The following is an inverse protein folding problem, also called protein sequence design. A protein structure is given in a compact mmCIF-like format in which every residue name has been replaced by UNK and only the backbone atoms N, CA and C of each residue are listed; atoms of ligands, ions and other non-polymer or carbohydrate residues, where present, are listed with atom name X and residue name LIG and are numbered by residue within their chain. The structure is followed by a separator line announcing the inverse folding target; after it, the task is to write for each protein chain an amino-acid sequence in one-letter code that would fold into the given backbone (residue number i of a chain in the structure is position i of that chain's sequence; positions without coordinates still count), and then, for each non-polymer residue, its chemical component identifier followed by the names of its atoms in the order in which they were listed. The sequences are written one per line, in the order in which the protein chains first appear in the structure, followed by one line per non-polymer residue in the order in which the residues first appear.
data_IF_719885422454
#
_entry.id   IF_719885422454
#
_cell.length_a   1.000
_cell.length_b   1.000
_cell.length_c   1.000
_cell.angle_alpha   90.00
_cell.angle_beta   90.00
_cell.angle_gamma   90.00
#
_symmetry.space_group_name_H-M   'P 1'
#
loop_
_entity.id
_entity.type
_entity.pdbx_description
1 polymer ?
#
# COMPACT_ATOMS: atom_id res chain seq x y z
N UNK A 1 0.85 34.51 -14.08
CA UNK A 1 0.51 33.71 -13.51
C UNK A 1 -0.58 33.90 -12.07
N UNK A 2 -1.46 32.84 -12.05
CA UNK A 2 -2.23 33.05 -10.93
C UNK A 2 -1.68 31.93 -9.80
N UNK A 3 -1.72 32.72 -8.72
CA UNK A 3 -1.94 31.66 -7.39
C UNK A 3 -2.31 30.76 -7.03
N UNK A 4 -1.72 29.66 -6.49
CA UNK A 4 -2.59 28.25 -6.06
C UNK A 4 -3.99 28.69 -4.99
N UNK A 5 -5.16 28.41 -5.64
CA UNK A 5 -6.44 29.19 -5.09
C UNK A 5 -6.53 28.33 -3.50
N UNK A 6 -7.33 29.21 -2.60
CA UNK A 6 -7.61 28.32 -1.37
C UNK A 6 -9.17 28.09 -1.41
N UNK A 7 -9.30 26.63 -0.76
CA UNK A 7 -10.76 26.10 -0.74
C UNK A 7 -10.94 26.54 0.77
N UNK A 8 -12.07 26.67 1.20
CA UNK A 8 -12.65 26.69 2.41
C UNK A 8 -14.08 25.90 2.08
N UNK A 9 -13.60 25.16 3.62
CA UNK A 9 -14.95 24.18 3.64
C UNK A 9 -15.00 24.73 5.07
N UNK A 10 -16.67 25.30 5.25
CA UNK A 10 -17.78 25.47 6.44
C UNK A 10 -18.08 24.44 6.55
N UNK A 11 -18.48 23.97 8.10
CA UNK A 11 -18.86 22.97 8.71
C UNK A 11 -19.22 23.01 10.11
N UNK A 12 -20.54 22.40 9.81
CA UNK A 12 -21.71 22.18 11.31
C UNK A 12 -21.02 22.23 12.61
N UNK A 13 -21.29 23.23 13.39
CA UNK A 13 -20.86 22.79 14.94
C UNK A 13 -20.87 21.36 15.33
N UNK A 14 -22.03 20.82 14.77
CA UNK A 14 -21.89 19.46 15.33
C UNK A 14 -21.10 18.01 14.84
N UNK A 15 -20.19 18.94 13.72
CA UNK A 15 -18.89 18.27 12.85
C UNK A 15 -17.93 18.63 13.10
N UNK A 16 -17.48 18.23 14.44
CA UNK A 16 -16.05 19.05 15.28
C UNK A 16 -14.89 18.44 14.07
N UNK A 17 -14.12 19.16 13.28
CA UNK A 17 -12.86 18.90 13.25
C UNK A 17 -11.58 18.49 14.60
N UNK A 18 -12.46 18.01 15.89
CA UNK A 18 -11.89 18.10 16.79
C UNK A 18 -12.15 15.80 17.10
N UNK A 19 -12.67 16.00 16.36
CA UNK A 19 -12.97 13.99 16.51
C UNK A 19 -11.59 13.70 15.38
N UNK A 20 -11.17 12.81 16.04
CA UNK A 20 -9.92 12.05 15.29
C UNK A 20 -10.64 11.18 13.92
N UNK A 21 -10.75 12.73 12.90
CA UNK A 21 -10.97 11.92 11.20
C UNK A 21 -9.95 11.87 10.42
N UNK A 22 -8.68 11.46 11.03
CA UNK A 22 -7.74 11.00 10.48
C UNK A 22 -8.19 10.25 9.40
N UNK A 23 -7.19 10.30 7.96
CA UNK A 23 -7.19 9.09 7.05
C UNK A 23 -7.01 7.37 8.14
N UNK A 24 -7.62 6.43 7.88
CA UNK A 24 -7.20 4.78 8.60
C UNK A 24 -6.81 4.57 7.08
N UNK A 25 -5.35 3.99 6.85
CA UNK A 25 -4.95 3.25 5.58
C UNK A 25 -5.41 1.84 5.43
N UNK A 26 -5.69 1.64 4.84
CA UNK A 26 -5.65 -0.33 4.16
C UNK A 26 -4.38 0.26 3.14
N UNK A 27 -3.56 -1.01 3.09
CA UNK A 27 -2.39 -1.32 2.33
C UNK A 27 -2.61 -2.45 1.69
N UNK A 28 -2.16 -2.60 0.32
CA UNK A 28 -2.26 -3.60 -0.21
C UNK A 28 -0.71 -3.60 -1.15
N UNK A 29 0.03 -4.62 -0.87
CA UNK A 29 1.23 -4.88 -1.38
C UNK A 29 1.08 -5.42 -3.09
N UNK A 30 2.03 -5.71 -3.69
CA UNK A 30 2.36 -6.14 -4.79
C UNK A 30 2.06 -7.57 -5.03
N UNK A 31 1.01 -8.18 -6.04
CA UNK A 31 1.25 -9.41 -5.92
C UNK A 31 2.21 -10.43 -6.72
N UNK A 32 2.32 -11.89 -6.31
CA UNK A 32 3.68 -12.30 -7.16
C UNK A 32 3.45 -12.46 -8.92
N UNK A 33 2.24 -12.49 -8.76
CA UNK A 33 1.25 -12.98 -10.36
C UNK A 33 1.99 -11.34 -11.07
N UNK A 34 1.62 -10.24 -10.34
CA UNK A 34 2.01 -9.15 -11.02
C UNK A 34 3.58 -9.00 -11.46
N UNK A 35 4.40 -9.65 -10.47
CA UNK A 35 5.84 -9.81 -10.46
C UNK A 35 6.25 -10.53 -11.60
N UNK A 36 5.86 -11.76 -11.14
CA UNK A 36 6.05 -12.71 -12.35
C UNK A 36 5.67 -12.45 -14.02
N UNK A 37 4.71 -11.92 -13.89
CA UNK A 37 4.20 -11.94 -15.76
C UNK A 37 4.52 -10.22 -15.78
N UNK A 38 4.20 -9.30 -15.32
CA UNK A 38 4.14 -7.71 -15.56
C UNK A 38 6.01 -7.04 -15.30
N UNK A 39 6.81 -7.72 -14.89
CA UNK A 39 8.29 -7.47 -14.07
C UNK A 39 7.74 -6.09 -13.27
N UNK A 40 6.63 -6.04 -13.13
CA UNK A 40 6.96 -5.17 -12.16
C UNK A 40 5.66 -5.16 -11.07
N UNK A 41 5.64 -4.37 -9.81
CA UNK A 41 4.78 -4.16 -8.63
C UNK A 41 4.14 -3.09 -7.81
N UNK A 42 2.85 -2.92 -8.69
CA UNK A 42 1.88 -1.86 -7.89
C UNK A 42 1.66 -2.12 -6.15
N UNK A 43 2.01 -0.93 -5.66
CA UNK A 43 1.88 -0.76 -4.35
C UNK A 43 0.36 0.25 -4.21
N UNK A 44 -0.40 -0.33 -3.21
CA UNK A 44 -2.00 0.60 -2.88
C UNK A 44 -1.85 0.93 -1.71
N UNK A 45 -2.09 2.50 -1.82
CA UNK A 45 -2.40 2.78 -0.25
C UNK A 45 -3.68 3.48 -0.47
N UNK A 46 -5.03 2.40 0.40
CA UNK A 46 -5.99 2.97 0.44
C UNK A 46 -6.59 3.94 1.88
N UNK A 47 -7.34 5.01 1.57
CA UNK A 47 -7.51 6.13 2.83
C UNK A 47 -8.67 6.07 3.00
N UNK A 48 -9.22 5.69 4.07
CA UNK A 48 -10.85 5.69 4.81
C UNK A 48 -11.05 6.79 6.00
N UNK A 49 -12.57 6.75 5.75
CA UNK A 49 -12.85 7.54 6.96
C UNK A 49 -12.10 8.81 7.78
N UNK A 50 -11.70 9.59 6.53
CA UNK A 50 -11.42 10.47 6.73
C UNK A 50 -12.11 12.21 6.21
N UNK A 51 -12.06 13.37 7.34
CA UNK A 51 -12.60 14.61 7.01
C UNK A 51 -11.85 15.78 7.51
N UNK A 52 -11.41 16.87 6.71
CA UNK A 52 -12.16 17.46 5.89
C UNK A 52 -11.56 16.62 4.41
N UNK A 53 -12.32 16.93 2.78
CA UNK A 53 -11.73 16.31 1.59
C UNK A 53 -10.53 16.07 1.14
N UNK A 54 -10.32 17.50 1.74
CA UNK A 54 -8.43 17.45 1.36
C UNK A 54 -7.63 17.03 1.90
N UNK A 55 -6.82 16.10 1.11
CA UNK A 55 -5.69 15.05 1.21
C UNK A 55 -5.12 15.41 0.22
N UNK A 56 -3.08 15.08 1.00
CA UNK A 56 -2.06 15.19 0.37
C UNK A 56 -1.12 13.85 0.22
N UNK A 57 -1.14 12.96 -1.14
CA UNK A 57 -0.56 11.65 -0.61
C UNK A 57 1.00 12.11 -2.00
N UNK A 58 1.80 11.54 -1.36
CA UNK A 58 3.32 11.17 -2.23
C UNK A 58 3.60 9.85 -1.46
N UNK A 59 4.69 9.58 -3.14
CA UNK A 59 5.18 8.52 -2.71
C UNK A 59 7.13 8.75 -2.53
N UNK A 60 7.95 8.24 -1.74
CA UNK A 60 9.09 8.31 -1.87
C UNK A 60 10.00 7.14 -1.85
N UNK A 61 11.39 6.50 -2.08
CA UNK A 61 12.06 5.14 -1.51
C UNK A 61 11.89 5.70 -0.11
N UNK A 62 12.29 4.76 0.71
CA UNK A 62 12.74 4.72 2.40
C UNK A 62 13.72 6.01 2.67
N UNK A 63 14.75 5.51 2.70
CA UNK A 63 16.01 6.52 2.30
C UNK A 63 16.29 7.14 1.30
N UNK A 64 15.02 7.51 0.28
CA UNK A 64 14.88 8.28 -1.23
C UNK A 64 14.87 9.65 -0.74
N UNK A 65 15.68 10.70 -1.36
CA UNK A 65 14.52 12.51 -0.89
C UNK A 65 13.89 12.77 -2.42
N UNK A 66 13.96 11.94 -3.41
CA UNK A 66 13.47 12.12 -4.65
C UNK A 66 11.69 11.61 -4.39
N UNK A 67 10.44 12.13 -4.39
CA UNK A 67 9.26 11.89 -4.75
C UNK A 67 8.77 11.05 -5.79
N UNK A 68 8.58 10.20 -6.04
CA UNK A 68 8.29 9.01 -6.62
C UNK A 68 6.80 9.00 -7.41
N UNK A 69 6.81 9.34 -8.98
CA UNK A 69 5.68 9.53 -9.65
C UNK A 69 4.83 8.44 -9.36
N UNK A 70 3.74 8.82 -8.72
CA UNK A 70 2.68 7.90 -8.37
C UNK A 70 1.33 8.60 -9.32
N UNK A 71 0.13 7.32 -9.04
CA UNK A 71 -1.06 7.90 -9.67
C UNK A 71 -2.30 7.53 -8.23
N UNK A 72 -3.34 8.65 -8.52
CA UNK A 72 -4.74 9.13 -7.19
C UNK A 72 -5.59 8.84 -7.95
N UNK A 73 -6.40 8.12 -7.26
CA UNK A 73 -7.99 7.85 -7.44
C UNK A 73 -8.63 9.56 -6.99
N UNK A 74 -9.70 9.54 -7.88
CA UNK A 74 -10.88 10.88 -7.12
C UNK A 74 -10.81 10.39 -5.74
N UNK A 75 -11.21 11.83 -4.80
CA UNK A 75 -11.79 11.82 -3.38
C UNK A 75 -13.27 11.27 -3.56
N UNK A 76 -13.43 10.21 -2.70
CA UNK A 76 -15.02 9.83 -2.92
C UNK A 76 -15.84 10.08 -1.95
N UNK A 77 -16.72 10.42 -1.94
CA UNK A 77 -17.57 10.72 -0.65
C UNK A 77 -18.04 9.57 -0.35
N UNK A 78 -17.90 8.79 1.17
CA UNK A 78 -19.07 7.84 1.34
C UNK A 78 -20.46 7.85 2.16
N UNK A 79 -20.14 8.52 3.35
CA UNK A 79 -21.18 8.80 4.41
C UNK A 79 -21.03 10.31 5.04
N UNK A 80 -20.64 10.81 6.02
CA UNK A 80 -19.88 11.75 6.42
C UNK A 80 -18.65 12.29 6.60
N UNK A 81 -18.08 10.63 5.89
CA UNK A 81 -16.23 10.90 5.48
C UNK A 81 -15.99 10.86 3.99
N UNK A 82 -14.60 10.52 4.02
CA UNK A 82 -14.08 10.76 2.65
C UNK A 82 -13.47 9.25 2.29
N UNK A 83 -12.90 9.32 1.23
CA UNK A 83 -12.01 8.16 0.97
C UNK A 83 -11.20 8.66 -0.47
N UNK A 84 -9.68 7.97 -0.85
CA UNK A 84 -9.28 8.09 -1.49
C UNK A 84 -7.85 7.28 -1.97
N UNK A 85 -7.71 6.35 -2.61
CA UNK A 85 -7.04 5.55 -3.02
C UNK A 85 -5.76 6.16 -3.89
N UNK A 86 -4.25 5.82 -3.67
CA UNK A 86 -3.21 6.30 -4.57
C UNK A 86 -2.10 4.66 -4.52
N UNK A 87 -2.18 4.58 -5.86
CA UNK A 87 -1.04 3.70 -5.69
C UNK A 87 0.25 4.39 -6.72
N UNK A 88 1.87 2.99 -6.66
CA UNK A 88 2.72 3.17 -7.21
C UNK A 88 3.48 2.05 -7.95
N UNK A 89 3.48 1.79 -9.22
CA UNK A 89 3.82 1.14 -9.75
C UNK A 89 5.03 1.27 -9.97
N UNK A 90 6.36 0.41 -9.38
CA UNK A 90 7.61 0.05 -9.96
C UNK A 90 8.37 -1.02 -10.52
N UNK A 91 9.45 -1.02 -11.07
CA UNK A 91 9.88 -2.10 -11.93
C UNK A 91 10.27 -3.39 -10.47
N UNK A 92 10.47 -4.59 -11.48
CA UNK A 92 10.92 -5.31 -10.14
C UNK A 92 12.04 -5.34 -9.13
N UNK A 93 13.37 -4.48 -9.82
CA UNK A 93 14.21 -4.36 -8.73
C UNK A 93 14.30 -3.29 -7.84
N UNK A 94 13.21 -2.76 -8.30
CA UNK A 94 12.82 -1.31 -7.24
C UNK A 94 11.74 -2.18 -5.83
N UNK A 95 11.50 -3.38 -6.30
CA UNK A 95 10.74 -3.95 -4.83
C UNK A 95 11.39 -4.60 -4.11
N UNK A 96 12.77 -4.31 -4.03
CA UNK A 96 14.13 -4.88 -3.17
C UNK A 96 14.10 -3.52 -2.56
N UNK A 97 13.62 -2.40 -2.96
CA UNK A 97 13.84 -1.32 -1.62
C UNK A 97 12.29 -1.04 -0.95
N UNK A 98 12.23 -0.30 -0.16
CA UNK A 98 11.18 0.09 0.99
C UNK A 98 10.81 1.05 0.30
N UNK A 99 9.38 1.24 0.06
CA UNK A 99 8.59 2.28 -0.05
C UNK A 99 7.62 3.06 0.66
N UNK A 100 7.39 4.49 0.67
CA UNK A 100 6.48 4.60 1.63
C UNK A 100 5.75 5.82 0.91
N UNK A 101 4.36 5.33 2.00
CA UNK A 101 3.38 6.45 1.20
C UNK A 101 3.31 7.67 2.41
N UNK A 102 3.25 8.97 1.92
CA UNK A 102 3.06 9.75 2.65
C UNK A 102 2.02 10.39 3.00
N UNK A 103 1.26 10.86 3.83
CA UNK A 103 -0.10 11.34 3.70
C UNK A 103 -0.02 12.79 4.68
N UNK A 104 -0.60 13.77 4.29
CA UNK A 104 -0.83 15.19 4.67
C UNK A 104 -1.91 15.11 4.95
N UNK A 105 -2.60 15.37 5.54
CA UNK A 105 -4.07 15.80 6.33
C UNK A 105 -4.24 16.50 7.50
N UNK A 106 -5.31 17.37 7.15
CA UNK A 106 -5.96 18.55 7.87
C UNK A 106 -6.19 18.53 9.29
N UNK A 107 -6.66 16.89 9.87
CA UNK A 107 -6.75 16.83 11.03
C UNK A 107 -5.92 16.25 11.53
N UNK A 108 -4.80 16.32 11.34
CA UNK A 108 -3.34 15.49 11.74
C UNK A 108 -3.21 16.53 13.08
N UNK A 109 -3.83 16.18 14.04
CA UNK A 109 -3.29 17.35 15.54
C UNK A 109 -1.87 16.90 15.65
N UNK A 110 -1.49 16.55 14.90
CA UNK A 110 0.21 16.73 15.77
C UNK A 110 1.35 17.15 14.72
N UNK A 111 1.09 17.63 13.51
CA UNK A 111 1.32 18.34 12.33
C UNK A 111 2.47 17.12 11.97
N UNK A 112 2.44 15.94 12.17
CA UNK A 112 3.09 15.41 11.41
C UNK A 112 2.96 13.98 10.65
N UNK A 113 3.39 14.27 9.57
CA UNK A 113 2.50 13.31 8.11
C UNK A 113 2.99 12.05 8.60
N UNK A 114 1.99 11.27 8.25
CA UNK A 114 1.37 10.03 8.48
C UNK A 114 2.25 8.74 7.50
N UNK A 115 3.39 8.26 7.55
CA UNK A 115 4.48 7.55 6.96
C UNK A 115 3.70 6.38 6.97
N UNK A 116 3.24 5.40 5.99
CA UNK A 116 3.04 4.21 5.80
C UNK A 116 4.37 3.65 4.98
N UNK A 117 5.21 2.46 5.54
CA UNK A 117 6.47 1.56 5.03
C UNK A 117 6.13 0.57 4.47
N UNK A 118 6.12 0.24 3.50
CA UNK A 118 5.60 -0.61 2.64
C UNK A 118 7.33 -1.82 2.71
N UNK A 119 7.37 -2.48 3.57
CA UNK A 119 8.37 -3.54 3.66
C UNK A 119 9.33 -3.84 2.46
N UNK A 120 10.18 -3.92 2.01
CA UNK A 120 10.83 -4.68 0.16
C UNK A 120 10.46 -6.12 0.22
N UNK A 121 10.38 -6.47 -0.96
CA UNK A 121 10.08 -8.34 -1.05
C UNK A 121 11.48 -8.44 -0.93
N UNK A 122 11.45 -9.55 -0.60
CA UNK A 122 12.57 -10.83 -0.43
C UNK A 122 13.23 -10.51 -2.00
N UNK A 123 14.35 -10.71 -2.21
CA UNK A 123 14.63 -11.34 -3.54
C UNK A 123 14.28 -12.51 -4.24
N UNK A 124 14.32 -13.26 -2.77
CA UNK A 124 13.82 -14.54 -3.14
C UNK A 124 12.52 -15.01 -3.61
N UNK A 125 11.79 -14.48 -3.22
CA UNK A 125 10.21 -14.29 -3.34
C UNK A 125 9.78 -13.88 -4.77
N UNK A 126 10.70 -13.34 -5.26
CA UNK A 126 10.52 -12.22 -6.88
C UNK A 126 11.39 -12.92 -7.63
N UNK A 127 12.17 -13.76 -7.50
CA UNK A 127 13.14 -15.11 -8.10
C UNK A 127 12.38 -16.71 -8.61
N UNK A 128 11.66 -16.83 -7.46
CA UNK A 128 10.86 -18.46 -7.80
C UNK A 128 9.55 -18.27 -8.38
N UNK A 129 9.59 -17.19 -9.85
CA UNK A 129 8.62 -17.22 -10.74
C UNK A 129 9.02 -18.60 -11.68
N UNK A 130 9.78 -18.73 -11.91
CA UNK A 130 10.11 -19.50 -13.07
C UNK A 130 10.53 -21.36 -12.38
N UNK A 131 8.79 -21.73 -12.90
CA UNK A 131 8.38 -23.16 -12.86
C UNK A 131 9.34 -24.27 -12.35
N UNK A 132 8.84 -24.60 -11.21
CA UNK A 132 8.73 -25.62 -10.81
C UNK A 132 7.87 -25.40 -8.89
N UNK A 133 7.17 -26.31 -8.38
CA UNK A 133 6.60 -26.09 -7.48
C UNK A 133 7.36 -26.77 -6.07
N UNK A 134 8.61 -25.81 -5.47
CA UNK A 134 9.00 -26.48 -3.99
C UNK A 134 9.34 -24.79 -3.44
N UNK A 135 8.20 -24.98 -2.34
CA UNK A 135 8.41 -23.55 -1.49
C UNK A 135 9.45 -23.39 -0.97
N UNK A 136 10.29 -22.81 -0.95
CA UNK A 136 11.58 -22.77 0.16
C UNK A 136 10.96 -21.60 1.38
N UNK A 137 10.90 -21.99 2.60
CA UNK A 137 10.23 -21.31 4.12
C UNK A 137 11.96 -21.61 4.32
N UNK A 138 11.97 -20.16 4.89
CA UNK A 138 13.14 -19.84 6.09
C UNK A 138 12.65 -19.54 7.38
N UNK A 139 13.17 -20.37 8.39
CA UNK A 139 12.47 -20.01 9.72
C UNK A 139 13.81 -18.85 10.40
N UNK A 140 13.35 -18.33 11.20
CA UNK A 140 13.29 -16.76 11.76
C UNK A 140 14.97 -17.70 12.26
N UNK A 141 16.46 -17.15 12.25
CA UNK A 141 17.48 -17.63 12.66
C UNK A 141 18.46 -18.45 11.64
N UNK A 142 17.88 -19.43 10.72
CA UNK A 142 18.68 -19.61 9.68
C UNK A 142 19.02 -19.49 8.51
N UNK A 143 19.75 -19.67 7.64
CA UNK A 143 20.81 -19.20 6.54
C UNK A 143 20.45 -20.03 5.55
N UNK A 144 19.99 -21.45 5.40
CA UNK A 144 19.85 -22.85 5.10
C UNK A 144 18.19 -22.91 4.84
N UNK A 145 17.62 -23.11 3.48
CA UNK A 145 16.30 -23.33 3.04
C UNK A 145 16.44 -24.52 3.24
N UNK A 146 14.91 -24.91 3.63
CA UNK A 146 14.07 -26.27 4.08
C UNK A 146 13.41 -26.78 2.73
N UNK A 147 13.51 -28.27 2.37
CA UNK A 147 12.77 -28.45 1.09
C UNK A 147 11.51 -29.26 2.11
N UNK A 148 9.74 -28.63 1.70
CA UNK A 148 8.87 -29.34 2.23
C UNK A 148 8.10 -29.89 0.81
N UNK A 149 8.70 -31.29 0.62
CA UNK A 149 7.68 -32.21 -0.80
C UNK A 149 6.36 -32.41 -0.46
N UNK A 150 5.71 -31.79 -0.60
CA UNK A 150 4.21 -31.61 -0.64
C UNK A 150 3.45 -32.27 -2.05
N UNK A 151 3.53 -33.88 -2.05
CA UNK A 151 3.65 -34.79 -3.07
C UNK A 151 2.29 -35.06 -2.98
N UNK A 152 1.56 -34.49 -3.91
CA UNK A 152 -0.15 -35.02 -4.46
C UNK A 152 -1.16 -35.89 -3.72
N UNK A 153 -1.43 -35.82 -2.47
CA UNK A 153 -2.14 -36.43 -1.86
C UNK A 153 -3.63 -35.55 -1.07
N UNK A 154 -3.40 -33.94 -0.78
CA UNK A 154 -4.33 -32.77 -0.24
C UNK A 154 -5.22 -32.09 -2.11
N UNK A 155 -5.36 -32.26 -3.34
CA UNK A 155 -6.06 -31.81 -3.70
C UNK A 155 -7.70 -32.03 -4.08
N UNK A 156 -7.65 -33.28 -3.81
CA UNK A 156 -8.84 -33.93 -3.86
C UNK A 156 -10.35 -33.60 -2.71
N UNK A 157 -9.93 -32.74 -2.04
CA UNK A 157 -11.14 -32.23 -1.13
C UNK A 157 -11.58 -30.73 -0.97
N UNK A 158 -11.44 -29.77 -2.02
CA UNK A 158 -12.31 -28.52 -1.48
C UNK A 158 -12.82 -28.32 -2.97
N UNK A 159 -13.62 -29.90 -3.29
CA UNK A 159 -15.04 -29.23 -4.37
C UNK A 159 -16.12 -29.33 -3.78
N UNK A 160 -16.30 -29.50 -2.03
CA UNK A 160 -17.43 -30.03 -1.70
C UNK A 160 -17.90 -29.39 -0.49
N UNK A 161 -17.30 -27.93 -0.90
CA UNK A 161 -17.97 -26.52 0.28
C UNK A 161 -18.00 -25.80 -0.56
N UNK A 162 -19.15 -25.53 -1.20
CA UNK A 162 -20.46 -24.41 -1.58
C UNK A 162 -20.70 -24.31 -0.08
#
# INVERSE_FOLDING_TARGET
MFAQGTKLIVTPPDKSLDADKFPKPIIFSPSLAEIKFHMSGTYICLLENFFPKVIKIHWKEKDGKRILKSQQGDTMKTKDTYMKFSWLTVARESLAKEQKCIITHESNKRGIDEEIVFRSMKRGMCIYGDITSHYLFFSKGNTTPFLLNINEKKQRNIQNYL
#
